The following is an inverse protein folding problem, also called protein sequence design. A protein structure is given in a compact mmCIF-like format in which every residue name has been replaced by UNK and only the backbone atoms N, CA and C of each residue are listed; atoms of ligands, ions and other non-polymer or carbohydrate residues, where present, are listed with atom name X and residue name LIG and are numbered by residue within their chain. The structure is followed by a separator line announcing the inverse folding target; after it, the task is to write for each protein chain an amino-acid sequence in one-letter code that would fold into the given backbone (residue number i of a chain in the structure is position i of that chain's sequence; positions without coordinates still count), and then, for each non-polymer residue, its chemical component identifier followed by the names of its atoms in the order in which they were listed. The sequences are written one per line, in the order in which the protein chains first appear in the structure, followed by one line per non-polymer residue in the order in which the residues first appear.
data_IF_988768046898
#
_entry.id   IF_988768046898
#
_cell.length_a   1.000
_cell.length_b   1.000
_cell.length_c   1.000
_cell.angle_alpha   90.00
_cell.angle_beta   90.00
_cell.angle_gamma   90.00
#
_symmetry.space_group_name_H-M   'P 1'
#
loop_
_entity.id
_entity.type
_entity.pdbx_description
1 polymer ?
#
# COMPACT_ATOMS: atom_id res chain seq x y z
N UNK A 1 68.08 -28.44 -4.08
CA UNK A 1 66.71 -27.40 -4.78
C UNK A 1 65.23 -28.24 -4.84
N UNK A 2 64.45 -27.90 -3.71
CA UNK A 2 63.02 -28.27 -3.22
C UNK A 2 62.93 -27.55 -2.20
N UNK A 3 61.95 -26.46 -2.35
CA UNK A 3 61.29 -25.83 -1.04
C UNK A 3 60.16 -25.00 -1.61
N UNK A 4 58.60 -25.76 -1.85
CA UNK A 4 57.70 -24.91 -2.01
C UNK A 4 56.84 -25.58 -0.89
N UNK A 5 56.05 -25.39 0.03
CA UNK A 5 54.99 -25.46 1.26
C UNK A 5 54.74 -24.35 1.49
N UNK A 6 53.57 -23.90 1.75
CA UNK A 6 52.51 -23.49 3.12
C UNK A 6 53.09 -22.07 3.59
N UNK A 7 51.97 -21.42 2.57
CA UNK A 7 51.52 -19.90 3.77
C UNK A 7 50.01 -20.13 3.07
N UNK A 8 49.04 -20.42 3.78
CA UNK A 8 47.39 -19.99 4.30
C UNK A 8 47.18 -20.62 5.38
N UNK A 9 47.05 -19.70 6.70
CA UNK A 9 46.47 -19.91 8.00
C UNK A 9 46.37 -18.18 8.09
N UNK A 10 45.01 -17.82 7.75
CA UNK A 10 44.93 -16.54 8.48
C UNK A 10 44.02 -16.21 8.72
N UNK A 11 43.15 -15.06 9.67
CA UNK A 11 42.12 -14.91 9.59
C UNK A 11 40.61 -15.16 9.62
N UNK A 12 40.35 -15.65 10.50
CA UNK A 12 38.94 -15.74 11.32
C UNK A 12 38.50 -15.93 12.63
N UNK A 13 38.86 -14.95 13.88
CA UNK A 13 38.30 -15.19 14.87
C UNK A 13 38.75 -13.91 15.89
N UNK A 14 37.63 -12.75 15.43
CA UNK A 14 37.97 -11.66 16.32
C UNK A 14 36.31 -10.80 16.18
N UNK A 15 35.32 -11.90 15.83
CA UNK A 15 33.31 -10.97 16.30
C UNK A 15 32.64 -12.05 16.81
N UNK A 16 33.09 -12.09 18.63
CA UNK A 16 32.21 -12.90 19.54
C UNK A 16 32.30 -12.28 20.28
N UNK A 17 32.49 -11.48 20.57
CA UNK A 17 32.82 -11.05 22.05
C UNK A 17 31.88 -9.26 22.10
N UNK A 18 31.08 -8.84 21.71
CA UNK A 18 30.64 -7.84 21.90
C UNK A 18 29.22 -7.67 21.64
N UNK A 19 28.19 -8.87 22.32
CA UNK A 19 26.73 -8.76 22.32
C UNK A 19 26.33 -9.10 23.76
N UNK A 20 26.83 -9.08 24.36
CA UNK A 20 26.31 -8.90 25.89
C UNK A 20 26.74 -7.53 26.89
N UNK A 21 25.87 -7.26 27.31
CA UNK A 21 25.64 -6.10 28.27
C UNK A 21 25.21 -5.09 27.51
N UNK A 22 23.75 -5.40 27.63
CA UNK A 22 22.86 -4.04 27.62
C UNK A 22 22.30 -4.03 29.56
N UNK A 23 22.27 -3.03 29.55
CA UNK A 23 21.57 -2.54 30.93
C UNK A 23 20.38 -2.22 30.92
N UNK A 24 19.65 -3.23 31.54
CA UNK A 24 17.84 -3.33 31.75
C UNK A 24 18.21 -2.54 32.82
N UNK A 25 17.38 -1.28 32.19
CA UNK A 25 16.48 -0.07 32.70
C UNK A 25 15.11 -0.30 33.63
N UNK A 26 15.32 -1.04 34.72
CA UNK A 26 13.81 -1.42 35.33
C UNK A 26 13.42 0.42 36.15
N UNK A 27 12.57 0.38 35.73
CA UNK A 27 11.98 1.89 36.50
C UNK A 27 10.73 1.64 37.27
N UNK A 28 10.87 1.84 38.78
CA UNK A 28 10.03 1.29 39.56
C UNK A 28 8.61 2.62 39.62
N UNK A 29 7.45 2.32 39.11
CA UNK A 29 6.36 3.53 39.17
C UNK A 29 5.22 3.07 40.11
N UNK A 30 5.55 3.35 41.00
CA UNK A 30 4.19 3.33 41.70
C UNK A 30 3.52 4.44 41.73
N UNK A 31 1.75 4.39 42.35
CA UNK A 31 1.41 5.66 42.64
C UNK A 31 0.29 5.95 42.08
N UNK A 32 -0.83 5.12 42.70
CA UNK A 32 -2.28 5.19 43.05
C UNK A 32 -3.02 6.51 42.96
N UNK A 33 -4.00 7.02 42.12
CA UNK A 33 -3.87 8.51 41.65
C UNK A 33 -6.02 8.20 41.66
N UNK A 34 -6.38 8.04 42.38
CA UNK A 34 -8.46 8.28 42.15
C UNK A 34 -8.44 9.96 42.22
N UNK A 35 -9.42 10.00 41.24
CA UNK A 35 -9.95 11.43 41.35
C UNK A 35 -11.12 11.72 40.39
N UNK A 36 -12.36 10.92 40.33
CA UNK A 36 -12.97 11.84 40.66
C UNK A 36 -13.59 12.77 39.24
N UNK A 37 -14.96 12.09 39.06
CA UNK A 37 -15.81 13.01 38.41
C UNK A 37 -16.29 14.80 38.00
N UNK A 38 -15.94 14.67 36.70
CA UNK A 38 -15.99 16.31 36.45
C UNK A 38 -17.32 16.19 35.24
N UNK A 39 -18.51 17.25 35.77
CA UNK A 39 -19.83 17.03 34.84
C UNK A 39 -19.40 17.40 33.67
N UNK A 40 -19.91 16.69 32.47
CA UNK A 40 -19.49 17.47 31.05
C UNK A 40 -21.15 18.04 31.19
N UNK A 41 -20.91 19.77 30.80
CA UNK A 41 -21.73 20.63 30.52
C UNK A 41 -22.50 20.02 29.28
N UNK A 42 -23.99 20.44 29.60
CA UNK A 42 -24.81 19.65 28.03
C UNK A 42 -24.54 20.50 26.76
N UNK A 43 -23.83 19.20 25.73
CA UNK A 43 -23.88 19.78 24.40
C UNK A 43 -24.72 20.48 23.96
N UNK A 44 -25.56 21.75 23.92
CA UNK A 44 -26.47 22.11 23.32
C UNK A 44 -26.35 21.40 21.81
N UNK A 45 -27.76 21.09 21.56
CA UNK A 45 -28.11 20.54 20.73
C UNK A 45 -28.08 21.34 19.28
N UNK A 46 -27.25 21.92 18.40
CA UNK A 46 -26.24 22.37 17.56
C UNK A 46 -27.72 22.16 16.43
N UNK A 47 -28.08 23.79 16.46
CA UNK A 47 -29.31 23.10 15.32
C UNK A 47 -29.14 22.48 14.12
N UNK A 48 -29.92 21.65 13.90
CA UNK A 48 -29.89 20.40 12.49
C UNK A 48 -29.88 21.45 11.42
N UNK A 49 -28.91 22.34 11.06
CA UNK A 49 -28.72 22.67 9.89
C UNK A 49 -29.62 21.90 8.68
N UNK A 50 -30.81 21.92 7.72
CA UNK A 50 -31.18 21.37 6.92
C UNK A 50 -30.07 20.51 5.97
N UNK A 51 -30.17 19.77 5.04
CA UNK A 51 -28.77 19.04 4.37
C UNK A 51 -29.06 20.43 3.41
N UNK A 52 -27.40 21.00 3.52
CA UNK A 52 -27.30 21.94 1.95
C UNK A 52 -27.04 21.40 0.66
N UNK A 53 -28.38 21.64 -0.03
CA UNK A 53 -28.57 20.83 -1.40
C UNK A 53 -27.27 20.48 -1.68
N UNK A 54 -26.85 19.32 -2.55
CA UNK A 54 -25.26 19.11 -2.35
C UNK A 54 -25.37 20.04 -3.49
N UNK A 55 -24.12 20.84 -3.67
CA UNK A 55 -23.22 21.46 -4.53
C UNK A 55 -22.36 20.83 -5.74
N UNK A 56 -23.59 20.30 -6.77
CA UNK A 56 -22.62 20.22 -8.51
C UNK A 56 -21.51 20.58 -8.44
N UNK A 57 -20.79 19.95 -9.04
CA UNK A 57 -19.45 20.22 -9.72
C UNK A 57 -19.59 21.45 -10.56
N UNK A 58 -20.66 21.20 -11.52
CA UNK A 58 -21.22 22.17 -12.67
C UNK A 58 -21.67 23.44 -12.35
N UNK A 59 -22.52 23.30 -10.78
CA UNK A 59 -22.89 24.12 -10.73
C UNK A 59 -22.14 25.14 -9.96
N UNK A 60 -21.19 24.52 -9.40
CA UNK A 60 -19.87 25.48 -8.57
C UNK A 60 -19.13 26.41 -10.16
N UNK A 61 -18.60 25.78 -11.21
CA UNK A 61 -17.96 26.19 -11.98
C UNK A 61 -19.02 27.37 -12.60
N UNK A 62 -20.19 27.00 -12.68
CA UNK A 62 -21.07 28.46 -13.31
C UNK A 62 -21.07 29.38 -12.73
N UNK A 63 -20.94 29.41 -11.02
CA UNK A 63 -20.51 30.50 -10.68
C UNK A 63 -19.38 31.39 -10.77
N UNK A 64 -18.96 30.74 -11.37
CA UNK A 64 -16.98 30.89 -11.82
C UNK A 64 -17.13 32.66 -12.58
N UNK A 65 -16.57 33.77 -12.55
CA UNK A 65 -16.76 34.55 -13.71
C UNK A 65 -15.10 34.61 -14.10
N UNK A 66 -15.74 34.75 -15.27
CA UNK A 66 -14.23 34.96 -16.41
C UNK A 66 -13.71 36.62 -15.78
N UNK A 67 -14.77 37.18 -16.67
CA UNK A 67 -14.11 38.73 -16.39
C UNK A 67 -13.57 39.28 -14.43
N UNK A 68 -14.58 38.62 -13.86
CA UNK A 68 -14.51 39.20 -12.29
C UNK A 68 -12.32 38.46 -11.86
N UNK A 69 -12.50 36.90 -12.90
CA UNK A 69 -11.36 36.39 -12.34
C UNK A 69 -9.87 37.40 -13.71
N UNK A 70 -10.01 38.20 -14.79
CA UNK A 70 -9.48 38.61 -15.54
C UNK A 70 -8.50 39.91 -15.12
N UNK A 71 -9.84 40.41 -13.88
CA UNK A 71 -9.27 41.93 -13.56
C UNK A 71 -9.06 41.78 -11.77
N UNK A 72 -8.85 40.53 -11.48
CA UNK A 72 -8.46 40.31 -10.20
C UNK A 72 -6.64 40.43 -10.34
N UNK A 73 -5.94 41.12 -9.38
CA UNK A 73 -4.45 41.48 -9.52
C UNK A 73 -3.71 40.18 -9.35
N UNK A 74 -2.63 39.83 -10.05
CA UNK A 74 -2.19 38.36 -9.76
C UNK A 74 -1.50 39.06 -8.24
N UNK A 75 -1.21 37.69 -7.34
CA UNK A 75 -0.48 37.58 -6.55
C UNK A 75 0.96 37.26 -6.76
N UNK A 76 1.54 38.07 -6.08
CA UNK A 76 3.17 38.12 -5.96
C UNK A 76 3.53 36.45 -5.55
N UNK A 77 4.81 35.95 -6.45
CA UNK A 77 5.23 34.75 -6.51
C UNK A 77 5.84 34.63 -4.85
N UNK A 78 5.99 35.32 -3.72
CA UNK A 78 6.13 35.02 -2.24
C UNK A 78 4.96 34.86 -1.53
N UNK A 79 4.32 35.15 -2.29
CA UNK A 79 2.57 35.37 -1.33
C UNK A 79 1.62 34.08 -1.58
N UNK A 80 2.28 33.53 -3.17
CA UNK A 80 1.87 32.33 -3.56
C UNK A 80 1.88 31.49 -2.68
N UNK A 81 3.09 30.81 -1.80
CA UNK A 81 3.39 30.23 -1.02
C UNK A 81 2.60 30.06 -0.05
N UNK A 82 2.62 31.05 0.27
CA UNK A 82 1.88 31.62 1.71
C UNK A 82 0.03 31.15 1.07
N UNK A 83 -0.31 31.58 0.57
CA UNK A 83 -1.98 31.70 0.19
C UNK A 83 -2.35 30.10 -0.29
N UNK A 84 -1.53 29.33 -0.97
CA UNK A 84 -1.89 28.11 -1.69
C UNK A 84 -1.13 27.07 -0.75
N UNK A 85 -0.10 27.13 0.02
CA UNK A 85 1.22 26.35 0.32
C UNK A 85 0.59 24.97 1.32
N UNK A 86 -1.36 25.06 1.78
CA UNK A 86 -1.79 23.88 2.17
C UNK A 86 -2.61 23.44 0.80
N UNK A 87 -3.07 24.01 0.06
CA UNK A 87 -3.89 23.57 -1.27
C UNK A 87 -3.14 22.31 -1.84
N UNK A 88 -3.90 20.87 -1.95
CA UNK A 88 -3.19 19.67 -2.82
C UNK A 88 -2.60 20.55 -3.76
N UNK A 89 -1.91 20.37 -4.39
CA UNK A 89 -1.55 20.20 -6.09
C UNK A 89 -1.39 19.09 -6.99
N UNK A 90 -1.82 19.16 -8.06
CA UNK A 90 -2.01 17.86 -9.36
C UNK A 90 -1.02 18.62 -10.30
N UNK A 91 0.28 17.61 -9.73
CA UNK A 91 1.17 17.95 -11.16
C UNK A 91 1.13 17.37 -12.55
N UNK A 92 1.14 18.34 -13.63
CA UNK A 92 0.79 17.37 -14.57
C UNK A 92 2.21 17.67 -15.78
N UNK A 93 2.95 16.58 -15.31
CA UNK A 93 4.08 16.20 -15.37
C UNK A 93 5.16 16.57 -17.15
N UNK A 94 3.91 16.28 -18.21
CA UNK A 94 4.55 16.70 -19.64
C UNK A 94 4.05 18.13 -19.75
N UNK A 95 3.40 18.92 -18.89
CA UNK A 95 4.29 20.59 -19.37
C UNK A 95 4.49 21.29 -18.35
N UNK A 96 4.62 20.73 -16.82
CA UNK A 96 5.52 21.46 -15.55
C UNK A 96 4.46 21.95 -15.07
N UNK A 97 2.56 21.55 -15.08
CA UNK A 97 1.70 22.89 -14.57
C UNK A 97 1.37 22.12 -13.55
N UNK A 98 1.15 23.12 -12.28
CA UNK A 98 0.86 23.23 -10.91
C UNK A 98 -0.79 23.18 -11.17
N UNK A 99 -1.75 22.32 -10.82
CA UNK A 99 -2.84 22.70 -10.69
C UNK A 99 -3.52 22.37 -9.18
N UNK A 100 -4.00 23.59 -8.41
CA UNK A 100 -4.46 23.71 -7.21
C UNK A 100 -6.27 22.96 -6.89
N UNK A 101 -5.99 22.03 -6.11
CA UNK A 101 -7.21 21.43 -6.22
C UNK A 101 -7.94 21.64 -4.60
N UNK A 102 -9.58 22.11 -5.50
CA UNK A 102 -10.51 22.76 -4.67
C UNK A 102 -11.45 21.75 -4.48
N UNK A 103 -12.32 21.75 -2.99
CA UNK A 103 -13.51 21.20 -3.12
C UNK A 103 -15.07 22.51 -3.11
N UNK A 104 -15.49 21.68 -3.74
CA UNK A 104 -17.06 22.61 -4.33
C UNK A 104 -17.55 23.25 -3.11
N UNK A 105 -16.87 22.88 -1.90
CA UNK A 105 -17.15 23.70 -0.39
C UNK A 105 -16.10 25.25 -0.33
N UNK A 106 -15.16 25.42 -1.57
CA UNK A 106 -14.16 26.21 -1.22
C UNK A 106 -15.09 27.34 -1.44
N UNK A 107 -14.97 28.79 -0.82
CA UNK A 107 -15.25 29.82 -1.43
C UNK A 107 -15.03 30.43 -2.92
N UNK A 108 -15.82 30.84 -3.68
CA UNK A 108 -15.56 31.25 -5.12
C UNK A 108 -14.61 32.60 -5.50
N UNK A 109 -14.28 33.74 -4.13
CA UNK A 109 -13.28 34.32 -4.92
C UNK A 109 -12.06 33.95 -4.55
N UNK A 110 -11.48 32.75 -3.64
CA UNK A 110 -10.07 32.14 -3.61
C UNK A 110 -10.43 31.43 -4.47
N UNK A 111 -11.12 30.43 -5.51
CA UNK A 111 -10.77 29.64 -6.59
C UNK A 111 -10.98 30.96 -7.42
N UNK A 112 -11.63 32.01 -7.85
CA UNK A 112 -10.94 32.96 -8.94
C UNK A 112 -9.79 33.54 -8.72
N UNK A 113 -9.47 33.95 -7.62
CA UNK A 113 -7.43 34.38 -7.30
C UNK A 113 -6.73 33.08 -8.05
N UNK A 114 -7.20 31.84 -7.58
CA UNK A 114 -6.18 30.93 -7.77
C UNK A 114 -6.39 30.27 -9.19
N UNK A 115 -7.48 30.52 -9.77
CA UNK A 115 -7.87 30.66 -11.54
C UNK A 115 -6.62 31.83 -12.07
N UNK A 116 -6.79 33.15 -11.80
CA UNK A 116 -5.91 34.42 -12.38
C UNK A 116 -4.78 33.46 -12.21
N UNK A 117 -3.87 33.74 -10.98
CA UNK A 117 -2.53 32.94 -10.83
C UNK A 117 -2.38 31.85 -11.26
N UNK A 118 -2.84 30.38 -11.53
CA UNK A 118 -2.49 29.59 -11.61
C UNK A 118 -2.98 28.84 -13.44
N UNK A 119 -3.61 30.31 -13.87
CA UNK A 119 -4.57 29.64 -14.92
C UNK A 119 -5.57 28.05 -15.15
N UNK A 120 -5.26 27.68 -14.13
CA UNK A 120 -6.17 26.27 -14.33
C UNK A 120 -6.16 25.85 -12.55
N UNK A 121 -7.13 25.29 -12.53
CA UNK A 121 -7.74 24.38 -11.06
C UNK A 121 -8.93 23.35 -11.17
N UNK A 122 -8.59 22.54 -10.65
CA UNK A 122 -9.18 21.31 -10.54
C UNK A 122 -10.17 21.56 -9.10
N UNK A 123 -11.52 21.53 -9.70
CA UNK A 123 -12.79 21.34 -9.27
C UNK A 123 -13.26 20.29 -8.04
N UNK A 124 -13.13 19.51 -6.71
CA UNK A 124 -13.61 18.63 -6.37
C UNK A 124 -15.14 17.92 -5.69
N UNK A 125 -15.19 17.44 -5.91
CA UNK A 125 -17.04 16.83 -5.20
C UNK A 125 -16.75 15.62 -4.96
N UNK A 126 -15.98 15.31 -3.54
CA UNK A 126 -15.64 14.19 -2.74
C UNK A 126 -16.87 13.21 -2.39
N UNK A 127 -18.18 13.73 -2.42
CA UNK A 127 -19.29 13.26 -2.28
C UNK A 127 -20.21 12.64 -3.36
N UNK A 128 -20.02 13.06 -4.25
CA UNK A 128 -20.20 12.73 -5.65
C UNK A 128 -19.22 11.96 -6.63
N UNK A 129 -17.98 11.63 -5.90
CA UNK A 129 -17.13 11.64 -6.78
C UNK A 129 -16.30 11.74 -8.05
N UNK A 130 -16.73 13.57 -8.15
CA UNK A 130 -16.51 14.02 -9.30
C UNK A 130 -15.60 15.10 -9.34
N UNK A 131 -14.62 15.02 -10.64
CA UNK A 131 -13.79 15.87 -10.74
C UNK A 131 -13.48 16.77 -11.91
N UNK A 132 -13.60 18.36 -12.13
CA UNK A 132 -13.28 18.89 -13.08
C UNK A 132 -12.32 19.78 -12.89
N UNK A 133 -11.36 19.72 -14.69
CA UNK A 133 -10.57 21.19 -14.43
C UNK A 133 -10.86 21.77 -15.06
N UNK A 134 -10.79 22.99 -14.51
CA UNK A 134 -11.44 24.30 -15.22
C UNK A 134 -10.05 25.16 -15.48
N UNK A 135 -10.07 25.63 -16.82
CA UNK A 135 -8.62 26.40 -17.34
C UNK A 135 -9.13 27.71 -17.76
N UNK A 136 -8.61 29.03 -16.77
CA UNK A 136 -8.87 30.52 -18.11
C UNK A 136 -7.90 30.56 -19.29
N UNK A 137 -8.88 30.01 -20.18
CA UNK A 137 -7.78 31.11 -21.30
C UNK A 137 -8.21 32.19 -22.39
N UNK A 138 -7.72 32.80 -22.22
CA UNK A 138 -8.39 34.35 -23.12
C UNK A 138 -9.35 34.76 -22.41
N UNK A 139 -9.54 35.14 -21.39
CA UNK A 139 -10.56 35.64 -20.48
C UNK A 139 -11.93 34.74 -20.87
N UNK A 140 -11.66 33.10 -20.99
CA UNK A 140 -12.86 32.78 -20.93
C UNK A 140 -12.46 31.06 -20.71
N UNK A 141 -13.38 30.77 -19.24
CA UNK A 141 -13.02 29.75 -18.38
C UNK A 141 -13.67 28.56 -19.53
N UNK A 142 -12.62 27.50 -19.81
CA UNK A 142 -13.05 26.15 -20.52
C UNK A 142 -12.60 24.97 -19.48
N UNK A 143 -13.71 24.10 -19.26
CA UNK A 143 -13.45 22.89 -19.14
C UNK A 143 -12.12 22.52 -19.81
N UNK A 144 -11.49 21.77 -19.17
CA UNK A 144 -10.19 21.22 -19.36
C UNK A 144 -10.40 19.64 -18.61
N UNK A 145 -9.41 18.71 -19.40
CA UNK A 145 -9.37 17.07 -19.34
C UNK A 145 -8.47 17.31 -18.38
N UNK A 146 -7.47 16.54 -16.92
CA UNK A 146 -6.44 15.91 -16.96
C UNK A 146 -5.96 15.38 -17.75
N UNK A 147 -4.83 15.58 -18.32
CA UNK A 147 -3.81 15.18 -19.38
C UNK A 147 -3.53 13.93 -18.80
N UNK A 148 -3.69 12.97 -19.41
CA UNK A 148 -3.85 11.19 -18.67
C UNK A 148 -5.36 10.71 -18.78
N UNK A 149 -6.42 11.27 -18.51
CA UNK A 149 -7.25 10.64 -18.27
C UNK A 149 -8.28 9.60 -19.97
N UNK A 150 -7.46 9.91 -20.68
CA UNK A 150 -7.37 9.32 -22.08
C UNK A 150 -6.33 9.04 -23.07
N UNK A 151 -5.31 8.98 -22.25
CA UNK A 151 -4.04 8.35 -23.37
C UNK A 151 -3.68 7.69 -22.06
N UNK A 152 -2.85 7.94 -21.14
CA UNK A 152 -2.26 6.90 -20.42
C UNK A 152 -3.53 5.38 -19.75
N UNK A 153 -3.00 4.33 -20.89
CA UNK A 153 -3.48 2.52 -20.22
C UNK A 153 -2.78 3.32 -19.15
N UNK A 154 -3.37 2.95 -17.71
CA UNK A 154 -3.17 2.92 -16.80
C UNK A 154 -2.21 2.43 -16.44
N UNK A 155 -0.77 2.34 -15.65
CA UNK A 155 -0.20 1.58 -15.43
C UNK A 155 -0.36 0.48 -14.65
N UNK A 156 -0.31 -0.87 -15.35
CA UNK A 156 -1.13 -1.92 -15.28
C UNK A 156 -2.14 -2.32 -13.99
N UNK A 157 -3.05 -1.33 -13.73
CA UNK A 157 -3.36 -1.15 -12.40
C UNK A 157 -2.49 -1.94 -11.53
N UNK A 158 -1.69 -2.14 -10.86
CA UNK A 158 -1.10 -3.10 -9.48
C UNK A 158 -2.63 -3.33 -8.93
N UNK A 159 -2.56 -4.93 -9.22
CA UNK A 159 -4.21 -5.41 -8.35
C UNK A 159 -4.30 -4.96 -7.23
N UNK A 160 -4.79 -4.48 -6.45
CA UNK A 160 -5.23 -4.18 -4.86
C UNK A 160 -5.18 -5.11 -4.09
N UNK A 161 -4.83 -6.35 -4.46
CA UNK A 161 -4.99 -7.64 -4.41
C UNK A 161 -3.61 -8.22 -3.66
N UNK A 162 -2.70 -7.75 -4.38
CA UNK A 162 -1.38 -7.71 -4.47
C UNK A 162 -0.57 -6.86 -3.69
N UNK A 163 -1.13 -5.27 -3.22
CA UNK A 163 -0.25 -4.92 -2.25
C UNK A 163 -0.41 -5.55 -0.83
N UNK A 164 0.92 -5.11 -0.14
CA UNK A 164 1.23 -5.19 1.09
C UNK A 164 0.30 -5.05 1.68
N UNK A 165 -0.90 -5.80 2.83
CA UNK A 165 -1.97 -5.49 3.34
C UNK A 165 -1.54 -5.35 5.13
N UNK A 166 -2.05 -4.75 5.88
CA UNK A 166 -2.34 -4.84 7.49
C UNK A 166 -3.74 -4.99 7.70
N UNK A 167 -4.57 -5.97 8.65
CA UNK A 167 -5.87 -6.15 8.93
C UNK A 167 -6.54 -6.07 7.67
N UNK A 168 -6.68 -6.38 6.58
CA UNK A 168 -6.99 -6.19 5.53
C UNK A 168 -6.81 -5.37 4.47
N UNK A 169 -6.49 -4.22 5.14
CA UNK A 169 -6.24 -2.92 4.21
C UNK A 169 -5.01 -3.29 3.39
N UNK A 170 -5.34 -2.55 2.96
CA UNK A 170 -4.45 -2.57 1.66
C UNK A 170 -3.23 -1.38 2.13
N UNK A 171 -1.92 -1.16 2.06
CA UNK A 171 -1.16 -0.28 2.29
C UNK A 171 -0.23 0.21 0.99
N UNK A 172 -0.72 1.51 0.72
CA UNK A 172 -0.44 2.58 -0.54
C UNK A 172 0.98 2.93 -0.19
N UNK A 173 2.26 3.02 -0.87
CA UNK A 173 3.39 3.70 -1.20
C UNK A 173 3.73 4.45 -2.07
N UNK A 174 4.75 5.38 -2.15
CA UNK A 174 4.85 6.66 -2.88
C UNK A 174 5.05 5.98 -4.67
N UNK A 175 5.26 4.69 -4.74
CA UNK A 175 4.95 4.26 -6.03
C UNK A 175 3.11 4.03 -6.72
N UNK A 176 2.49 4.22 -5.85
CA UNK A 176 0.77 3.83 -5.81
C UNK A 176 0.22 5.43 -5.72
N UNK A 177 0.79 6.61 -6.43
CA UNK A 177 0.67 7.90 -6.61
C UNK A 177 -0.33 8.71 -6.98
N UNK A 178 -0.71 7.60 -8.23
CA UNK A 178 -2.25 8.34 -8.76
C UNK A 178 -3.29 8.47 -7.85
N UNK A 179 -4.00 9.86 -7.62
CA UNK A 179 -5.08 9.70 -7.19
C UNK A 179 -6.68 8.93 -7.93
N UNK A 180 -6.43 8.33 -9.02
CA UNK A 180 -7.49 7.15 -9.47
C UNK A 180 -7.18 5.77 -8.95
N UNK A 181 -6.06 5.85 -8.44
CA UNK A 181 -5.98 4.60 -8.13
C UNK A 181 -6.13 4.62 -6.61
N UNK A 182 -5.63 5.81 -5.85
CA UNK A 182 -6.42 6.04 -4.08
C UNK A 182 -7.78 5.87 -4.18
N UNK A 183 -8.59 6.67 -5.50
CA UNK A 183 -10.41 6.34 -5.27
C UNK A 183 -10.37 5.14 -5.62
N UNK A 184 -9.72 4.18 -6.66
CA UNK A 184 -10.08 2.90 -6.72
C UNK A 184 -9.98 2.26 -5.41
N UNK A 185 -8.55 2.31 -5.01
CA UNK A 185 -8.28 1.66 -3.63
C UNK A 185 -9.62 1.94 -2.34
N UNK A 186 -10.37 3.17 -2.60
CA UNK A 186 -10.54 3.59 -1.76
C UNK A 186 -12.44 2.72 -1.81
N UNK A 187 -12.82 3.01 -3.20
CA UNK A 187 -13.84 2.17 -3.50
C UNK A 187 -13.81 0.56 -3.51
N UNK A 188 -12.59 0.18 -3.13
CA UNK A 188 -12.34 -1.59 -2.86
C UNK A 188 -12.88 -1.89 -0.89
N UNK A 189 -14.19 -2.77 -0.76
CA UNK A 189 -13.76 -3.37 0.22
C UNK A 189 -12.34 -3.73 1.01
N UNK A 190 -12.33 -2.56 2.31
CA UNK A 190 -13.23 -2.18 3.82
C UNK A 190 -13.34 -0.77 3.35
N UNK A 191 -13.18 -0.04 1.82
CA UNK A 191 -13.09 1.58 1.50
C UNK A 191 -11.78 1.74 2.41
N UNK A 192 -11.12 1.26 3.08
CA UNK A 192 -9.93 1.56 3.98
C UNK A 192 -9.08 1.34 3.52
N UNK A 193 -7.13 1.96 3.27
CA UNK A 193 -6.21 2.41 3.03
C UNK A 193 -5.35 2.64 4.19
N UNK A 194 -3.78 1.91 3.90
CA UNK A 194 -2.97 2.79 4.42
C UNK A 194 -1.79 3.55 3.47
N UNK A 195 -1.87 5.11 3.70
CA UNK A 195 -0.73 5.66 3.13
C UNK A 195 0.37 5.88 3.91
N UNK A 196 1.45 5.52 2.87
CA UNK A 196 2.74 5.53 3.63
C UNK A 196 4.08 6.75 2.06
N UNK A 197 4.17 7.76 3.37
CA UNK A 197 4.71 8.62 2.50
C UNK A 197 6.43 8.56 3.30
N UNK A 198 7.26 9.05 2.18
CA UNK A 198 8.66 9.06 2.95
C UNK A 198 8.96 9.67 3.68
N UNK A 199 9.40 9.46 5.40
CA UNK A 199 9.80 10.40 6.18
C UNK A 199 9.07 11.00 6.79
N UNK A 200 7.53 10.58 6.21
CA UNK A 200 6.00 10.85 6.96
C UNK A 200 5.73 9.40 7.79
N UNK A 201 5.01 9.48 8.93
CA UNK A 201 3.95 8.74 9.67
C UNK A 201 2.82 8.23 8.49
N UNK A 202 2.73 6.96 8.42
CA UNK A 202 1.76 6.15 7.88
C UNK A 202 0.13 6.75 8.44
N UNK A 203 -0.38 7.19 7.54
CA UNK A 203 -2.16 7.95 8.10
C UNK A 203 -3.07 6.30 7.34
N UNK A 204 -3.88 6.52 8.18
CA UNK A 204 -5.13 5.59 7.36
C UNK A 204 -5.71 6.79 7.01
N UNK A 205 -6.48 6.18 5.88
CA UNK A 205 -7.30 7.09 4.86
C UNK A 205 -8.82 6.23 4.72
N UNK A 206 -10.10 7.25 5.23
CA UNK A 206 -10.99 6.66 5.09
C UNK A 206 -11.92 7.64 4.23
N UNK A 207 -12.46 7.46 3.17
CA UNK A 207 -13.09 8.54 2.18
C UNK A 207 -14.13 9.00 2.52
N UNK A 208 -15.21 7.85 3.41
CA UNK A 208 -15.99 7.88 3.13
C UNK A 208 -16.94 8.54 5.48
N UNK A 209 -15.90 8.88 6.10
CA UNK A 209 -15.73 9.28 7.81
C UNK A 209 -15.71 10.97 7.25
N UNK A 210 -16.49 11.71 8.33
CA UNK A 210 -16.23 12.92 8.39
C UNK A 210 -14.96 13.64 8.92
N UNK A 211 -14.00 12.43 9.17
CA UNK A 211 -12.38 12.54 9.70
C UNK A 211 -12.07 11.72 8.63
N UNK A 212 -10.97 12.08 7.53
CA UNK A 212 -10.31 11.43 6.35
C UNK A 212 -9.45 10.52 7.23
N UNK A 213 -8.80 11.31 8.19
CA UNK A 213 -7.49 10.75 8.18
C UNK A 213 -7.28 10.66 10.04
N UNK A 214 -7.08 9.37 10.29
CA UNK A 214 -6.85 8.80 12.08
C UNK A 214 -5.46 9.17 12.36
N UNK A 215 -4.97 9.43 13.50
CA UNK A 215 -3.45 8.96 13.98
C UNK A 215 -3.40 7.38 14.45
N UNK A 216 -2.84 6.80 13.44
CA UNK A 216 -2.41 5.34 14.28
C UNK A 216 -1.74 5.28 14.85
N UNK A 217 -1.86 4.36 15.94
CA UNK A 217 -1.63 3.48 17.47
C UNK A 217 0.02 3.34 16.59
N UNK A 218 0.75 3.09 18.00
CA UNK A 218 2.22 2.63 17.31
C UNK A 218 2.16 1.20 17.10
N UNK A 219 1.40 0.00 17.63
CA UNK A 219 1.51 -1.02 17.40
C UNK A 219 1.25 -1.27 15.56
N UNK A 220 -0.26 -0.68 15.43
CA UNK A 220 -0.24 -0.15 13.95
C UNK A 220 0.38 0.16 12.88
N UNK A 221 1.61 1.13 13.18
CA UNK A 221 2.57 1.54 12.57
C UNK A 221 3.77 0.66 12.67
N UNK A 222 4.05 -0.14 13.86
CA UNK A 222 5.14 -0.94 13.60
C UNK A 222 4.37 -2.31 12.74
N UNK A 223 3.49 -2.68 12.53
CA UNK A 223 2.58 -3.63 11.60
C UNK A 223 3.01 -2.99 10.33
N UNK A 224 2.49 -1.95 10.19
CA UNK A 224 2.61 -1.19 8.26
C UNK A 224 3.91 -1.59 8.31
N UNK A 225 5.09 -1.25 9.06
CA UNK A 225 6.60 -1.35 9.05
C UNK A 225 6.79 -2.62 7.98
N UNK A 226 6.75 -3.26 9.39
CA UNK A 226 6.72 -4.86 9.06
C UNK A 226 6.21 -5.77 7.69
N UNK A 227 5.11 -5.33 7.39
CA UNK A 227 4.22 -5.61 6.54
C UNK A 227 5.08 -5.28 5.01
N UNK A 228 5.81 -3.29 4.76
CA UNK A 228 6.17 -3.49 3.65
C UNK A 228 7.73 -3.90 3.48
N UNK A 229 8.55 -3.51 5.13
CA UNK A 229 9.27 -4.21 4.72
C UNK A 229 10.01 -5.58 4.63
N UNK A 230 8.50 -6.29 4.71
CA UNK A 230 8.45 -8.09 4.78
C UNK A 230 8.23 -8.43 3.12
N UNK A 231 7.96 -7.57 2.52
CA UNK A 231 6.83 -7.36 1.49
C UNK A 231 8.22 -7.35 0.52
N UNK A 232 8.65 -6.43 0.53
CA UNK A 232 9.92 -5.78 -0.02
C UNK A 232 11.00 -7.46 -0.36
N UNK A 233 11.30 -7.32 1.01
CA UNK A 233 11.98 -8.19 1.13
C UNK A 233 11.59 -9.82 0.30
N UNK A 234 10.54 -10.23 0.61
CA UNK A 234 9.94 -11.63 0.18
C UNK A 234 10.03 -11.41 -1.56
N UNK A 235 9.64 -10.24 -2.15
CA UNK A 235 9.94 -10.11 -3.58
C UNK A 235 10.99 -10.15 -4.22
N UNK A 236 12.20 -9.98 -3.36
CA UNK A 236 13.59 -9.90 -3.83
C UNK A 236 14.31 -10.91 -3.59
N UNK A 237 13.69 -12.03 -2.58
CA UNK A 237 14.44 -12.97 -2.10
C UNK A 237 13.57 -14.28 -3.03
N UNK A 238 12.29 -14.32 -2.82
CA UNK A 238 11.70 -15.32 -3.54
C UNK A 238 10.77 -14.88 -4.92
N UNK A 239 11.12 -13.87 -5.49
CA UNK A 239 10.16 -13.00 -6.39
C UNK A 239 9.05 -12.48 -6.49
N UNK A 240 8.36 -11.90 -6.82
CA UNK A 240 6.89 -10.88 -6.86
C UNK A 240 6.01 -11.53 -6.29
N UNK A 241 5.23 -12.80 -6.88
CA UNK A 241 4.32 -13.62 -6.80
C UNK A 241 4.16 -14.04 -5.91
N UNK A 242 5.30 -14.87 -5.18
CA UNK A 242 5.47 -15.27 -4.03
C UNK A 242 5.33 -13.99 -3.01
N UNK A 243 5.35 -13.29 -3.06
CA UNK A 243 5.46 -12.34 -1.92
C UNK A 243 3.59 -11.68 -1.67
N UNK A 244 3.38 -11.49 -3.18
CA UNK A 244 1.61 -11.08 -3.05
C UNK A 244 1.04 -12.72 -2.22
N UNK A 245 1.53 -13.65 -2.03
CA UNK A 245 0.52 -14.78 -1.65
C UNK A 245 1.19 -14.67 0.26
N UNK A 246 2.21 -14.13 0.41
CA UNK A 246 2.49 -13.61 1.81
C UNK A 246 2.12 -12.77 2.83
N UNK A 247 2.23 -11.61 1.70
CA UNK A 247 1.91 -10.15 2.33
C UNK A 247 0.38 -9.31 1.31
N UNK A 248 0.40 -9.78 0.43
CA UNK A 248 -1.03 -9.29 -0.12
C UNK A 248 -1.88 -9.03 0.32
N UNK A 249 -2.99 -9.01 -0.04
CA UNK A 249 -4.58 -9.42 0.54
C UNK A 249 -5.05 -10.77 1.06
N UNK A 250 -4.86 -10.72 2.38
CA UNK A 250 -5.23 -11.96 3.11
C UNK A 250 -6.23 -13.32 2.49
N UNK A 251 -6.33 -14.09 2.30
CA UNK A 251 -7.20 -15.04 1.52
C UNK A 251 -7.97 -15.75 3.09
N UNK A 252 -9.28 -16.20 3.23
CA UNK A 252 -9.76 -16.63 3.95
C UNK A 252 -9.62 -18.34 4.09
N UNK A 253 -9.49 -18.98 4.38
CA UNK A 253 -9.32 -20.46 4.55
C UNK A 253 -10.59 -21.35 4.28
N UNK A 254 -11.07 -21.57 2.71
CA UNK A 254 -12.54 -22.06 2.69
C UNK A 254 -12.40 -23.55 3.00
N UNK A 255 -13.47 -23.81 3.50
CA UNK A 255 -13.76 -25.53 3.56
C UNK A 255 -13.41 -26.52 2.09
N UNK A 256 -12.84 -27.19 2.18
CA UNK A 256 -12.46 -27.59 0.95
C UNK A 256 -13.76 -28.69 0.05
N UNK A 257 -14.28 -28.19 -0.96
CA UNK A 257 -15.66 -29.21 -1.42
C UNK A 257 -15.31 -30.94 -1.30
N UNK A 258 -13.83 -30.58 -1.70
CA UNK A 258 -13.22 -31.91 -2.62
C UNK A 258 -12.75 -32.60 -1.12
N UNK A 259 -12.86 -32.38 0.11
CA UNK A 259 -11.86 -33.16 1.57
C UNK A 259 -10.98 -32.20 2.39
N UNK A 260 -11.11 -33.16 3.41
CA UNK A 260 -9.94 -32.17 4.53
C UNK A 260 -8.76 -32.20 3.32
N UNK A 261 -8.04 -31.12 4.07
CA UNK A 261 -6.82 -30.84 3.40
C UNK A 261 -6.00 -31.38 4.18
N UNK A 262 -4.68 -32.03 2.96
CA UNK A 262 -4.06 -33.14 2.42
C UNK A 262 -2.81 -32.70 3.61
N UNK A 263 -2.58 -32.35 4.60
CA UNK A 263 -1.21 -32.32 5.45
C UNK A 263 -0.37 -33.23 4.82
N UNK A 264 -0.75 -34.26 4.72
CA UNK A 264 0.70 -35.52 4.57
C UNK A 264 0.13 -36.04 2.74
N UNK A 265 0.97 -35.21 1.90
CA UNK A 265 0.79 -35.63 0.63
C UNK A 265 2.63 -36.23 0.07
N UNK A 266 2.32 -37.30 -0.31
CA UNK A 266 3.69 -37.53 -0.38
C UNK A 266 4.52 -36.77 -1.54
N UNK A 267 5.89 -36.16 -1.35
CA UNK A 267 6.70 -35.62 -2.17
C UNK A 267 6.34 -35.73 -3.60
N UNK A 268 6.59 -36.46 -4.68
CA UNK A 268 5.71 -36.88 -5.80
C UNK A 268 4.40 -36.40 -5.93
N UNK A 269 4.04 -35.61 -5.73
CA UNK A 269 2.40 -35.43 -5.62
C UNK A 269 2.38 -33.67 -5.03
N UNK A 270 3.45 -32.84 -5.01
CA UNK A 270 3.71 -31.73 -4.26
C UNK A 270 3.65 -30.90 -5.27
N UNK A 271 2.87 -30.03 -5.64
CA UNK A 271 2.70 -28.54 -6.31
C UNK A 271 4.15 -28.12 -6.24
N UNK A 272 4.24 -27.69 -7.61
CA UNK A 272 6.19 -27.40 -7.88
C UNK A 272 5.79 -25.78 -9.07
N UNK A 273 5.87 -24.66 -8.87
CA UNK A 273 5.71 -23.47 -9.43
C UNK A 273 6.72 -22.87 -9.90
N UNK A 274 7.22 -22.35 -10.76
CA UNK A 274 7.86 -20.73 -11.17
C UNK A 274 7.58 -20.07 -10.35
N UNK A 275 8.99 -19.20 -10.08
CA UNK A 275 8.50 -18.07 -8.84
C UNK A 275 7.32 -16.85 -10.14
N UNK A 276 7.21 -17.02 -10.95
CA UNK A 276 6.52 -16.05 -12.13
C UNK A 276 4.90 -17.12 -12.17
N UNK A 277 4.82 -18.11 -11.59
CA UNK A 277 3.69 -18.78 -11.59
C UNK A 277 1.91 -17.86 -11.01
N UNK A 278 1.36 -17.95 -11.88
CA UNK A 278 -0.11 -17.27 -11.23
C UNK A 278 -0.44 -17.06 -10.06
N UNK A 279 -0.21 -16.16 -9.05
CA UNK A 279 -1.16 -15.58 -7.79
C UNK A 279 -1.87 -16.98 -7.38
N UNK A 280 -3.15 -17.18 -8.10
CA UNK A 280 -4.30 -18.20 -7.91
C UNK A 280 -4.11 -19.72 -7.98
N UNK A 281 -2.94 -19.61 -8.50
CA UNK A 281 -2.95 -21.61 -8.32
C UNK A 281 -1.93 -21.59 -7.20
N UNK A 282 -0.45 -20.88 -6.72
CA UNK A 282 -0.56 -20.62 -5.58
C UNK A 282 -1.42 -20.69 -4.18
N UNK A 283 -1.74 -20.06 -4.28
CA UNK A 283 -3.21 -20.03 -2.98
C UNK A 283 -4.09 -21.43 -3.51
N UNK A 284 -4.67 -21.67 -4.71
CA UNK A 284 -5.36 -22.72 -4.57
C UNK A 284 -4.10 -24.37 -3.99
N UNK A 285 -3.24 -24.01 -4.33
CA UNK A 285 -2.17 -25.22 -3.63
C UNK A 285 -2.14 -25.08 -2.31
N UNK A 286 -2.14 -24.09 -1.77
CA UNK A 286 -2.07 -23.93 -0.23
C UNK A 286 -3.64 -24.06 0.55
N UNK A 287 -4.57 -24.01 -0.27
CA UNK A 287 -5.97 -24.52 0.21
C UNK A 287 -6.20 -25.89 0.23
N UNK A 288 -6.08 -26.68 -1.13
CA UNK A 288 -6.33 -28.21 -1.22
C UNK A 288 -5.25 -29.06 -0.41
N UNK A 289 -3.38 -28.63 -0.47
CA UNK A 289 -2.46 -29.06 0.00
C UNK A 289 -2.00 -28.65 1.16
N UNK A 290 -2.14 -27.45 2.01
CA UNK A 290 -1.29 -26.76 2.54
C UNK A 290 -0.14 -26.52 2.30
N UNK A 291 0.53 -26.33 1.19
CA UNK A 291 2.00 -26.39 0.76
C UNK A 291 2.37 -26.53 -0.80
N UNK A 292 3.08 -26.09 -1.11
CA UNK A 292 3.75 -26.40 -2.08
C UNK A 292 5.36 -25.56 -2.13
N UNK A 293 5.78 -25.99 -3.44
CA UNK A 293 7.02 -26.08 -3.93
C UNK A 293 7.38 -24.59 -4.62
N UNK A 294 8.47 -23.38 -4.75
CA UNK A 294 8.50 -22.65 -5.46
C UNK A 294 9.94 -22.31 -5.81
N UNK A 295 10.76 -22.48 -7.05
CA UNK A 295 11.81 -22.36 -7.52
C UNK A 295 12.23 -20.95 -8.10
N UNK A 296 13.05 -20.39 -8.20
CA UNK A 296 13.56 -19.28 -8.70
C UNK A 296 15.30 -19.55 -8.95
N UNK A 297 15.41 -18.61 -10.57
CA UNK A 297 16.77 -18.72 -10.60
C UNK A 297 17.15 -17.55 -9.94
N UNK A 298 18.56 -17.70 -9.52
CA UNK A 298 19.09 -16.68 -8.89
C UNK A 298 21.00 -17.23 -8.80
N UNK A 299 21.27 -15.70 -9.44
CA UNK A 299 23.01 -16.03 -9.95
C UNK A 299 23.02 -17.63 -10.57
N UNK A 300 22.80 -17.90 -11.39
CA UNK A 300 22.79 -19.34 -12.31
C UNK A 300 22.56 -20.21 -11.47
N UNK A 301 21.93 -20.27 -10.35
CA UNK A 301 21.93 -21.51 -9.56
C UNK A 301 20.27 -21.80 -9.52
N UNK A 302 19.59 -22.75 -9.37
CA UNK A 302 18.37 -22.62 -9.27
C UNK A 302 18.11 -23.00 -7.74
N UNK A 303 17.43 -21.75 -7.01
CA UNK A 303 17.02 -21.98 -5.29
C UNK A 303 15.26 -22.89 -5.73
N UNK A 304 15.15 -23.35 -4.47
CA UNK A 304 13.94 -24.07 -4.21
C UNK A 304 13.30 -23.19 -2.48
N UNK A 305 11.92 -23.07 -2.37
CA UNK A 305 11.37 -22.68 -1.53
C UNK A 305 10.14 -23.49 -1.05
N UNK A 306 10.22 -24.32 -0.07
CA UNK A 306 9.13 -24.52 0.31
C UNK A 306 7.81 -23.44 1.11
N UNK A 307 6.60 -23.67 0.83
CA UNK A 307 6.08 -22.28 0.85
C UNK A 307 4.47 -23.69 1.98
N UNK A 308 4.29 -23.20 3.03
CA UNK A 308 3.55 -23.81 3.94
C UNK A 308 2.23 -22.92 4.58
N UNK A 309 1.30 -23.67 4.73
CA UNK A 309 -0.03 -22.98 5.34
C UNK A 309 0.68 -23.46 6.59
N UNK A 310 0.39 -22.59 8.01
CA UNK A 310 1.08 -22.12 9.23
C UNK A 310 -0.69 -23.05 10.40
N UNK A 311 -2.16 -22.70 9.84
CA UNK A 311 -3.01 -22.72 10.66
C UNK A 311 -3.83 -23.79 9.93
N UNK A 312 -3.62 -24.84 9.66
CA UNK A 312 -4.30 -25.81 9.05
C UNK A 312 -5.81 -25.85 9.64
N UNK A 313 -6.62 -26.02 8.84
CA UNK A 313 -8.06 -26.36 9.84
C UNK A 313 -8.45 -25.59 10.38
N UNK A 314 -7.92 -24.30 10.28
CA UNK A 314 -9.00 -23.20 10.81
C UNK A 314 -9.71 -22.56 9.35
N UNK A 315 -10.83 -23.15 9.41
CA UNK A 315 -12.09 -22.56 8.02
C UNK A 315 -11.98 -21.65 8.72
N UNK A 316 -12.26 -20.27 7.96
CA UNK A 316 -12.72 -19.13 8.52
C UNK A 316 -12.02 -17.84 9.29
N UNK A 317 -10.92 -18.56 8.99
CA UNK A 317 -9.53 -17.75 9.14
C UNK A 317 -8.59 -17.36 8.45
N UNK A 318 -7.79 -16.49 8.25
CA UNK A 318 -6.68 -15.77 7.60
C UNK A 318 -6.36 -16.73 6.89
N UNK A 319 -5.46 -17.33 6.31
CA UNK A 319 -4.55 -17.47 6.04
C UNK A 319 -2.74 -17.42 6.57
N UNK A 320 -1.98 -18.21 7.47
CA UNK A 320 -1.17 -18.09 7.77
C UNK A 320 -0.01 -18.81 7.12
N UNK A 321 0.74 -18.06 6.00
CA UNK A 321 1.52 -18.70 5.17
C UNK A 321 3.29 -18.43 5.88
N UNK A 322 4.35 -19.42 5.84
CA UNK A 322 5.46 -19.65 5.78
C UNK A 322 6.59 -19.95 4.62
N UNK A 323 7.58 -19.55 4.50
CA UNK A 323 8.66 -19.82 3.37
C UNK A 323 10.07 -20.11 4.01
N UNK A 324 10.03 -21.36 3.87
CA UNK A 324 11.25 -22.20 3.80
C UNK A 324 12.30 -22.53 3.06
N UNK A 325 13.61 -22.20 2.79
CA UNK A 325 14.59 -22.65 2.23
C UNK A 325 14.43 -24.00 1.97
N UNK A 326 14.72 -24.91 0.84
CA UNK A 326 14.50 -26.36 0.55
C UNK A 326 16.23 -27.05 1.23
N UNK A 327 15.77 -27.54 2.14
CA UNK A 327 17.03 -28.32 2.86
C UNK A 327 17.82 -29.37 1.82
N UNK A 328 19.60 -29.12 2.12
CA UNK A 328 20.29 -30.26 1.03
C UNK A 328 19.42 -31.74 0.52
N UNK A 329 18.98 -32.48 2.01
CA UNK A 329 18.65 -33.44 1.42
C UNK A 329 17.47 -33.36 0.80
N UNK A 330 16.24 -32.33 0.90
CA UNK A 330 15.19 -32.55 0.34
C UNK A 330 15.43 -31.83 -1.36
N UNK A 331 16.51 -30.67 -1.46
CA UNK A 331 16.79 -31.13 -2.90
C UNK A 331 17.48 -32.12 -3.67
N UNK A 332 18.46 -33.14 -2.92
CA UNK A 332 18.69 -34.28 -3.53
C UNK A 332 17.55 -35.00 -3.66
N UNK A 333 16.93 -35.01 -2.95
CA UNK A 333 15.74 -36.21 -2.96
C UNK A 333 14.74 -35.59 -4.30
N UNK A 334 14.85 -34.36 -4.35
CA UNK A 334 13.92 -34.04 -5.51
C UNK A 334 14.45 -34.12 -6.63
N UNK A 335 15.95 -33.93 -6.54
CA UNK A 335 16.79 -34.15 -7.78
C UNK A 335 16.86 -35.62 -7.86
N UNK A 336 17.19 -36.42 -7.52
CA UNK A 336 16.63 -38.05 -7.59
C UNK A 336 15.38 -38.68 -8.37
N UNK A 337 14.17 -38.08 -7.40
CA UNK A 337 12.95 -38.31 -8.17
C UNK A 337 13.00 -37.89 -9.55
N UNK A 338 13.55 -36.84 -10.03
CA UNK A 338 13.42 -35.97 -11.03
C UNK A 338 14.16 -36.91 -12.22
N UNK A 339 15.52 -36.98 -11.83
CA UNK A 339 16.33 -38.23 -12.60
C UNK A 339 15.28 -39.70 -12.80
N UNK A 340 14.93 -40.14 -12.06
CA UNK A 340 14.00 -41.44 -12.40
C UNK A 340 12.57 -40.72 -13.26
N UNK A 341 12.20 -39.80 -13.34
CA UNK A 341 11.19 -38.80 -14.09
C UNK A 341 9.57 -39.10 -13.39
N UNK A 342 9.93 -39.66 -12.10
CA UNK A 342 8.80 -39.67 -11.16
C UNK A 342 8.40 -37.81 -10.66
N UNK A 343 8.94 -36.85 -10.70
CA UNK A 343 8.48 -35.64 -10.36
C UNK A 343 9.19 -34.96 -12.17
N UNK A 344 8.70 -33.58 -12.48
CA UNK A 344 8.72 -32.65 -12.88
C UNK A 344 9.74 -31.18 -11.77
N UNK A 345 10.49 -30.97 -12.48
CA UNK A 345 11.35 -29.99 -11.71
C UNK A 345 11.18 -28.46 -12.57
N UNK A 346 10.19 -27.44 -12.49
CA UNK A 346 9.91 -26.33 -12.98
C UNK A 346 11.20 -25.65 -13.88
#
# INVERSE_FOLDING_TARGET
MKLSGMFRIGFVAAIVTALILLPSCIAPGGGSGASTSTSQPDLHSRPTEPPRSAFDVRKYINRLNAKDITDLPRTTSGNIAQLYGHVPIYRQDLISREIPLYSVDTSVPVVQQALQDYRSVGIVDVRNNEAELVRLNNGVLVPDVFAGASEMQPPPAEDIENLPHVDSKPILTKGSKNFDFMLRVASTHPRKFYYLQEQMEPILVEPTETKQFSNLDHDVKQKIQHAVNGYSAAKQKYGERVAFVIWGKPYVLTDDPDGRLKLSIPIKHYPRFRYDAPKKDMVRALQHHGRFRVYKNSGGDKVGYKVILKNPGSTGELMDVSVEPLTLRERGEEGLMALFRQIKLP
#
